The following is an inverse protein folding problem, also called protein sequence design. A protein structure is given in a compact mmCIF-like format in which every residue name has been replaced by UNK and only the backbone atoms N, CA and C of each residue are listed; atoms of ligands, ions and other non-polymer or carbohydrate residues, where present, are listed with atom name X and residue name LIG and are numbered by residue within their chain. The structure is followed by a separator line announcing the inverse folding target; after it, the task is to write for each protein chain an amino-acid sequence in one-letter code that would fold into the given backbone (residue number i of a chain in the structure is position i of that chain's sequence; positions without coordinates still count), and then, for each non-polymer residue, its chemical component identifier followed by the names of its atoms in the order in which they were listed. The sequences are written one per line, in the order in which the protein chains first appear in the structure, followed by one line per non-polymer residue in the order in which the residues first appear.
data_IF_102870980984
#
_entry.id   IF_102870980984
#
_cell.length_a   1.000
_cell.length_b   1.000
_cell.length_c   1.000
_cell.angle_alpha   90.00
_cell.angle_beta   90.00
_cell.angle_gamma   90.00
#
_symmetry.space_group_name_H-M   'P 1'
#
loop_
_entity.id
_entity.type
_entity.pdbx_description
1 polymer ?
#
# COMPACT_ATOMS: atom_id res chain seq x y z
N UNK A 1 -11.01 1.27 15.88
CA UNK A 1 -9.86 0.34 15.65
C UNK A 1 -8.40 1.27 16.22
N UNK A 2 -7.44 0.77 17.15
CA UNK A 2 -6.20 1.29 17.41
C UNK A 2 -4.92 1.03 16.81
N UNK A 3 -4.72 2.65 16.47
CA UNK A 3 -3.28 2.29 15.73
C UNK A 3 -2.31 2.46 16.80
N UNK A 4 -0.65 1.76 16.37
CA UNK A 4 -0.59 0.61 15.42
C UNK A 4 -1.48 -0.52 15.15
N UNK A 5 -1.98 -1.23 14.49
CA UNK A 5 -2.65 -2.66 14.37
C UNK A 5 -1.54 -3.41 14.37
N UNK A 6 -1.87 -4.55 15.50
CA UNK A 6 -1.45 -5.18 15.31
C UNK A 6 -1.70 -6.92 15.29
N UNK A 7 -2.90 -6.90 15.38
CA UNK A 7 -3.39 -8.40 15.05
C UNK A 7 -4.03 -8.61 13.95
N UNK A 8 -4.34 -9.62 12.96
CA UNK A 8 -5.18 -9.68 11.76
C UNK A 8 -6.89 -10.08 11.98
N UNK A 9 -6.75 -10.47 13.52
CA UNK A 9 -8.32 -11.16 13.70
C UNK A 9 -9.31 -10.95 13.14
N UNK A 10 -9.21 -9.71 13.18
CA UNK A 10 -10.62 -8.57 12.73
C UNK A 10 -10.07 -7.35 11.94
N UNK A 11 -9.33 -7.60 10.88
CA UNK A 11 -9.28 -6.64 9.81
C UNK A 11 -10.17 -7.02 8.95
N UNK A 12 -10.87 -5.88 8.45
CA UNK A 12 -11.48 -5.63 7.40
C UNK A 12 -11.28 -3.92 6.74
N UNK A 13 -11.42 -3.69 5.50
CA UNK A 13 -11.06 -2.87 5.02
C UNK A 13 -12.43 -1.47 5.50
N UNK A 14 -13.21 -2.23 5.88
CA UNK A 14 -14.08 -0.65 6.11
C UNK A 14 -14.03 0.00 7.75
N UNK A 15 -12.85 -0.96 8.60
CA UNK A 15 -12.65 -0.53 9.50
C UNK A 15 -11.47 0.60 9.46
N UNK A 16 -10.51 0.27 8.37
CA UNK A 16 -9.91 1.18 8.23
C UNK A 16 -10.08 2.74 7.44
N UNK A 17 -11.22 3.11 7.43
CA UNK A 17 -11.76 4.11 6.79
C UNK A 17 -11.50 4.73 5.91
N UNK A 18 -11.45 3.45 4.60
CA UNK A 18 -11.39 4.00 2.92
C UNK A 18 -12.37 3.36 2.51
N UNK A 19 -12.78 4.53 1.67
CA UNK A 19 -14.32 4.31 1.17
C UNK A 19 -14.19 3.57 -0.29
N UNK A 20 -14.68 2.53 -0.34
CA UNK A 20 -14.52 1.39 -2.23
C UNK A 20 -15.91 2.00 -2.50
N UNK A 21 -15.03 2.13 -4.47
CA UNK A 21 -16.00 2.15 -5.35
C UNK A 21 -17.11 0.88 -5.58
N UNK A 22 -17.84 1.27 -6.45
CA UNK A 22 -18.62 -0.16 -6.85
C UNK A 22 -18.06 -1.37 -7.12
N UNK A 23 -16.78 -1.56 -7.74
CA UNK A 23 -16.03 -2.48 -8.15
C UNK A 23 -14.75 -2.85 -6.68
N UNK A 24 -14.92 -2.48 -5.23
CA UNK A 24 -14.49 -2.93 -4.38
C UNK A 24 -12.87 -2.17 -4.87
N UNK A 25 -12.98 -1.16 -5.23
CA UNK A 25 -11.45 -0.38 -5.39
C UNK A 25 -11.37 0.62 -4.68
N UNK A 26 -10.06 1.49 -4.33
CA UNK A 26 -10.09 2.95 -3.64
C UNK A 26 -8.54 3.36 -4.87
N UNK A 27 -8.63 4.78 -4.95
CA UNK A 27 -7.26 5.52 -5.44
C UNK A 27 -6.72 5.98 -4.37
N UNK A 28 -4.97 5.74 -4.32
CA UNK A 28 -4.07 6.26 -3.81
C UNK A 28 -3.40 7.74 -4.58
N UNK A 29 -3.17 8.47 -4.24
CA UNK A 29 -1.77 9.44 -4.39
C UNK A 29 -0.39 9.30 -3.84
N UNK A 30 0.14 9.03 -4.27
CA UNK A 30 1.74 9.64 -4.46
C UNK A 30 2.65 10.29 -4.90
N UNK A 31 2.61 11.79 -4.63
CA UNK A 31 2.78 13.23 -5.23
C UNK A 31 2.33 13.22 -6.27
N UNK A 32 2.46 13.26 -7.34
CA UNK A 32 1.82 13.14 -8.89
C UNK A 32 1.04 11.89 -9.78
N UNK A 33 1.71 10.58 -8.95
CA UNK A 33 1.12 9.14 -9.14
C UNK A 33 -0.12 8.52 -8.81
N UNK A 34 -1.24 8.72 -9.21
CA UNK A 34 -2.40 8.11 -8.61
C UNK A 34 -2.44 6.59 -8.56
N UNK A 35 -2.18 5.48 -8.22
CA UNK A 35 -2.95 3.84 -8.08
C UNK A 35 -4.10 3.68 -7.90
N UNK A 36 -5.22 2.98 -8.54
CA UNK A 36 -5.96 2.12 -8.12
C UNK A 36 -5.93 1.05 -7.52
N UNK A 37 -6.26 0.59 -6.04
CA UNK A 37 -5.55 -0.35 -5.93
C UNK A 37 -7.48 -1.34 -5.15
N UNK A 38 -7.40 -2.70 -5.17
CA UNK A 38 -8.17 -3.37 -4.83
C UNK A 38 -8.52 -3.65 -3.06
N UNK A 39 -9.61 -3.31 -2.54
CA UNK A 39 -9.81 -3.26 -1.40
C UNK A 39 -9.01 -4.77 -0.15
N UNK A 40 -9.37 -5.75 -1.14
CA UNK A 40 -9.38 -7.47 -0.50
C UNK A 40 -7.96 -7.36 -0.57
N UNK A 41 -6.63 -6.77 -1.68
CA UNK A 41 -5.22 -6.94 -2.01
C UNK A 41 -4.48 -6.35 -0.90
N UNK A 42 -5.43 -5.13 -0.34
CA UNK A 42 -4.72 -4.11 1.00
C UNK A 42 -4.80 -5.34 1.99
N UNK A 43 -6.12 -5.62 2.43
CA UNK A 43 -6.13 -6.60 3.53
C UNK A 43 -5.32 -8.11 3.48
N UNK A 44 -5.13 -8.37 2.57
CA UNK A 44 -4.23 -9.41 2.12
C UNK A 44 -2.85 -9.01 2.63
N UNK A 45 -1.97 -7.85 1.60
CA UNK A 45 -0.78 -7.27 1.80
C UNK A 45 -0.40 -7.04 3.27
N UNK A 46 -1.81 -6.73 4.18
CA UNK A 46 -1.48 -6.27 5.45
C UNK A 46 -1.20 -7.20 6.62
N UNK A 47 -2.28 -8.25 6.75
CA UNK A 47 -2.21 -9.70 7.05
C UNK A 47 -1.03 -10.26 7.01
N UNK A 48 -0.53 -10.25 5.93
CA UNK A 48 0.71 -11.17 5.39
C UNK A 48 2.14 -10.36 6.11
N UNK A 49 1.95 -8.90 6.07
CA UNK A 49 2.86 -8.41 6.86
C UNK A 49 2.88 -8.63 8.62
N UNK A 50 1.60 -8.67 9.21
CA UNK A 50 1.60 -8.99 10.57
C UNK A 50 2.05 -10.12 10.81
N UNK A 51 2.43 -11.12 9.92
CA UNK A 51 2.65 -12.81 9.88
C UNK A 51 4.39 -12.55 9.76
N UNK A 52 4.76 -11.79 8.79
CA UNK A 52 6.07 -11.43 8.81
C UNK A 52 6.96 -11.21 9.81
N UNK A 53 8.10 -11.76 10.36
CA UNK A 53 9.04 -10.84 11.47
C UNK A 53 9.33 -9.47 11.44
N UNK A 54 9.23 -9.16 12.08
CA UNK A 54 9.38 -7.13 11.99
C UNK A 54 10.70 -6.82 11.21
N UNK A 55 12.16 -7.85 11.43
CA UNK A 55 12.96 -7.40 10.91
C UNK A 55 12.99 -7.39 8.96
N UNK A 56 12.39 -8.74 8.46
CA UNK A 56 12.07 -9.02 7.37
C UNK A 56 11.24 -7.71 6.79
N UNK A 57 9.91 -7.44 7.49
CA UNK A 57 9.21 -6.50 7.04
C UNK A 57 9.99 -5.17 6.83
N UNK A 58 10.65 -4.73 8.02
CA UNK A 58 11.52 -3.29 7.53
C UNK A 58 12.26 -3.50 6.57
N UNK A 59 13.04 -4.71 5.94
CA UNK A 59 13.86 -5.08 4.81
C UNK A 59 13.39 -4.30 3.72
N UNK A 60 12.17 -5.40 3.43
CA UNK A 60 10.93 -5.42 2.37
C UNK A 60 10.27 -3.85 2.24
N UNK A 61 9.97 -3.18 3.07
CA UNK A 61 9.78 -2.00 3.39
C UNK A 61 10.91 -0.83 2.76
N UNK A 62 12.14 -1.15 3.29
CA UNK A 62 13.72 -0.20 2.74
C UNK A 62 13.65 -0.27 1.29
N UNK A 63 13.32 -1.82 0.73
CA UNK A 63 13.53 -1.85 -0.61
C UNK A 63 12.40 -0.99 -1.54
N UNK A 64 10.62 -1.40 -0.82
CA UNK A 64 9.68 -0.87 -1.67
C UNK A 64 9.90 0.74 -1.72
N UNK A 65 10.26 1.59 -0.44
CA UNK A 65 10.54 2.99 -0.92
C UNK A 65 11.54 3.18 -1.70
N UNK A 66 12.93 2.08 -2.13
CA UNK A 66 13.26 2.92 -3.14
C UNK A 66 12.95 2.98 -4.24
N UNK A 67 12.34 1.26 -4.93
CA UNK A 67 12.02 1.15 -6.14
C UNK A 67 10.74 2.50 -6.62
N UNK A 68 10.44 2.88 -5.50
CA UNK A 68 8.92 3.83 -5.71
C UNK A 68 10.01 5.40 -5.55
N UNK A 69 10.71 5.44 -4.98
CA UNK A 69 11.43 6.60 -4.83
C UNK A 69 12.17 6.80 -6.80
N UNK A 70 13.05 5.63 -6.77
CA UNK A 70 13.13 5.45 -8.64
C UNK A 70 12.20 5.09 -9.83
N UNK A 71 11.05 5.29 -9.40
CA UNK A 71 10.00 4.66 -10.56
C UNK A 71 9.39 6.26 -10.96
N UNK A 72 9.07 6.96 -9.53
CA UNK A 72 8.93 8.68 -9.57
C UNK A 72 9.64 9.34 -10.18
N UNK A 73 11.14 9.29 -10.01
CA UNK A 73 12.10 10.03 -10.81
C UNK A 73 12.44 9.68 -12.50
N UNK A 74 12.15 8.19 -12.53
CA UNK A 74 12.36 8.08 -13.89
C UNK A 74 10.94 8.78 -14.74
N UNK A 75 9.90 8.80 -13.82
CA UNK A 75 8.52 9.15 -14.31
C UNK A 75 7.79 7.68 -15.16
N UNK A 76 6.76 7.50 -14.66
CA UNK A 76 5.81 6.10 -15.41
C UNK A 76 6.27 5.86 -16.57
N UNK A 77 5.39 6.61 -17.85
CA UNK A 77 5.58 6.97 -18.91
C UNK A 77 7.01 6.14 -19.53
N UNK A 78 8.34 6.26 -18.61
CA UNK A 78 9.89 5.71 -19.01
C UNK A 78 9.59 4.44 -18.32
N UNK A 79 8.54 3.71 -17.89
CA UNK A 79 9.04 2.23 -17.67
C UNK A 79 8.21 1.36 -18.66
N UNK A 80 8.76 0.11 -18.79
CA UNK A 80 8.24 -0.76 -19.32
C UNK A 80 7.27 -1.33 -18.19
N UNK A 81 6.37 -2.43 -18.80
CA UNK A 81 5.28 -2.95 -18.36
C UNK A 81 5.74 -4.10 -16.72
N UNK A 82 6.66 -4.64 -17.23
CA UNK A 82 7.12 -5.45 -16.07
C UNK A 82 7.89 -4.07 -14.58
N UNK A 83 8.53 -3.37 -15.00
CA UNK A 83 8.75 -2.11 -14.62
C UNK A 83 7.76 -1.16 -13.89
N UNK A 84 6.58 -1.28 -14.08
CA UNK A 84 5.10 -0.65 -14.04
C UNK A 84 4.46 -1.28 -12.94
N UNK A 85 4.54 -2.77 -13.04
CA UNK A 85 4.22 -3.62 -11.98
C UNK A 85 4.67 -3.78 -10.31
N UNK A 86 6.28 -4.16 -10.82
CA UNK A 86 7.17 -3.82 -10.00
C UNK A 86 7.25 -2.63 -8.94
N UNK A 87 6.86 -1.69 -9.95
CA UNK A 87 6.06 -0.34 -8.86
C UNK A 87 5.02 -0.48 -8.33
N UNK A 88 3.88 -0.82 -8.62
CA UNK A 88 2.79 -0.68 -8.48
C UNK A 88 2.59 -1.69 -7.18
N UNK A 89 3.22 -2.94 -7.18
CA UNK A 89 3.21 -3.60 -6.35
C UNK A 89 3.94 -3.35 -4.76
N UNK A 90 4.80 -2.29 -5.26
CA UNK A 90 5.56 -1.98 -4.08
C UNK A 90 4.97 -1.01 -3.34
N UNK A 91 4.21 -0.29 -4.08
CA UNK A 91 3.25 0.68 -3.66
C UNK A 91 1.91 0.10 -2.56
N UNK A 92 1.60 -0.54 -3.43
CA UNK A 92 0.67 -1.54 -2.44
C UNK A 92 1.55 -2.16 -0.87
N UNK A 93 2.59 -2.92 -0.82
CA UNK A 93 3.32 -3.13 0.28
C UNK A 93 3.73 -2.05 0.95
N UNK A 94 3.96 -1.01 0.45
CA UNK A 94 4.17 0.52 1.56
C UNK A 94 2.87 1.20 2.07
N UNK A 95 1.87 1.14 0.91
CA UNK A 95 0.39 1.66 1.39
C UNK A 95 0.11 0.77 3.13
N UNK A 96 -0.01 -0.64 2.73
CA UNK A 96 -0.36 -1.73 3.37
C UNK A 96 0.70 -1.61 4.89
N UNK A 97 2.00 -0.71 4.81
CA UNK A 97 2.23 -0.47 6.36
C UNK A 97 2.01 0.99 6.86
N UNK A 98 1.53 1.91 5.62
CA UNK A 98 0.90 3.24 6.66
C UNK A 98 -0.71 2.95 6.82
N UNK A 99 -1.38 2.31 6.47
CA UNK A 99 -2.35 1.66 6.69
C UNK A 99 -2.07 0.96 8.12
N UNK A 100 -1.39 0.32 8.30
CA UNK A 100 -1.63 -0.46 9.71
C UNK A 100 -0.34 0.46 10.41
N UNK A 101 -0.20 1.50 10.34
CA UNK A 101 0.34 2.69 11.13
C UNK A 101 -0.74 4.01 11.41
N UNK A 102 -1.65 3.72 10.99
CA UNK A 102 -2.96 5.06 10.66
C UNK A 102 -2.35 6.34 10.14
N UNK A 103 -1.17 5.77 8.99
CA UNK A 103 -1.02 7.02 8.48
C UNK A 103 -1.07 6.85 6.87
N UNK A 104 -2.25 6.32 6.76
CA UNK A 104 -3.30 6.66 5.47
C UNK A 104 -4.08 7.47 4.85
N UNK A 105 -4.74 8.03 5.45
CA UNK A 105 -5.61 8.85 5.20
C UNK A 105 -4.67 9.86 4.22
N UNK A 106 -4.11 10.62 4.71
CA UNK A 106 -3.06 12.12 3.77
C UNK A 106 -3.32 11.34 2.14
N UNK A 107 -2.80 10.33 1.90
CA UNK A 107 -2.82 9.14 0.63
C UNK A 107 -4.11 9.03 -0.15
N UNK A 108 -5.14 8.81 0.63
CA UNK A 108 -6.34 8.45 -0.33
C UNK A 108 -6.97 9.69 -0.89
N UNK A 109 -7.49 9.28 -2.11
CA UNK A 109 -7.99 10.58 -2.99
C UNK A 109 -9.72 10.60 -2.50
N UNK A 110 -10.20 12.16 -2.78
CA UNK A 110 -11.63 12.34 -1.81
C UNK A 110 -12.62 12.15 -3.08
#
# INVERSE_FOLDING_TARGET
MDYPIKNADNLVIDSLGIDLDAEGTFALTVKDYTHTVQGDELITEMKDQLDVRGSVRNALLRKANKEILAGLKKGRLRLDDDAREIFDLNILIWFADKALKGEHQQYLTK
#
